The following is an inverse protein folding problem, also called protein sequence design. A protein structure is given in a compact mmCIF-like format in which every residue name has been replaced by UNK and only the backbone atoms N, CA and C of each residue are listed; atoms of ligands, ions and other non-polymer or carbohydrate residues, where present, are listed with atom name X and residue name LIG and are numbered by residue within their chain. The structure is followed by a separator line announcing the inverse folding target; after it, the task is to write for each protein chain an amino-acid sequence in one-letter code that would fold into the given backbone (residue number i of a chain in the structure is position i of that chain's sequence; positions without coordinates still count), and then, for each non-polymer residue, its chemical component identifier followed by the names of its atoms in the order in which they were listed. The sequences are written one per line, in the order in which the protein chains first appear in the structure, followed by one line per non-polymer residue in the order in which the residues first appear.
data_IF_910359342624
#
_entry.id   IF_910359342624
#
_cell.length_a   1.000
_cell.length_b   1.000
_cell.length_c   1.000
_cell.angle_alpha   90.00
_cell.angle_beta   90.00
_cell.angle_gamma   90.00
#
_symmetry.space_group_name_H-M   'P 1'
#
loop_
_entity.id
_entity.type
_entity.pdbx_description
1 polymer ?
#
# COMPACT_ATOMS: atom_id res chain seq x y z
N UNK A 1 -21.53 -1.94 10.43
CA UNK A 1 -20.14 -1.47 10.60
C UNK A 1 -19.09 -2.32 10.54
N UNK A 2 -18.02 -1.86 9.98
CA UNK A 2 -16.89 -2.72 9.69
C UNK A 2 -15.77 -3.08 11.21
N UNK A 3 -15.39 -3.91 11.35
CA UNK A 3 -14.81 -4.56 12.54
C UNK A 3 -13.60 -4.16 12.48
N UNK A 4 -13.17 -3.41 11.66
CA UNK A 4 -11.65 -3.14 11.43
C UNK A 4 -11.12 -1.94 12.90
N UNK A 5 -9.86 -2.72 13.28
CA UNK A 5 -9.07 -2.51 14.57
C UNK A 5 -8.73 -0.86 13.98
N UNK A 6 -8.05 -0.19 13.09
CA UNK A 6 -7.80 0.97 12.09
C UNK A 6 -8.40 1.19 11.44
N UNK A 7 -9.21 2.47 10.62
CA UNK A 7 -9.41 2.45 9.42
C UNK A 7 -8.21 2.33 8.52
N UNK A 8 -8.62 2.43 7.01
CA UNK A 8 -7.68 2.58 5.60
C UNK A 8 -7.32 3.98 5.29
N UNK A 9 -8.07 4.71 6.20
CA UNK A 9 -7.25 6.59 5.56
C UNK A 9 -6.03 6.96 7.44
N UNK A 10 -6.42 5.98 8.13
CA UNK A 10 -5.47 6.50 8.85
C UNK A 10 -4.55 5.89 8.64
N UNK A 11 -4.29 4.40 7.98
CA UNK A 11 -3.27 4.30 7.43
C UNK A 11 -2.38 4.86 6.07
N UNK A 12 -3.01 5.25 5.65
CA UNK A 12 -2.67 5.94 4.27
C UNK A 12 -2.23 6.77 4.24
N UNK A 13 -2.96 7.77 5.60
CA UNK A 13 -2.40 9.08 5.58
C UNK A 13 -1.07 9.46 6.86
N UNK A 14 -0.57 7.92 7.31
CA UNK A 14 0.88 7.95 8.40
C UNK A 14 1.85 8.60 7.57
N UNK A 15 1.69 8.21 6.37
CA UNK A 15 2.85 8.93 5.06
C UNK A 15 2.60 9.41 4.12
N UNK A 16 3.33 9.70 3.06
CA UNK A 16 3.34 10.42 1.89
C UNK A 16 3.40 8.97 0.47
N UNK A 17 4.03 8.31 1.15
CA UNK A 17 4.57 6.71 0.72
C UNK A 17 4.11 5.22 1.26
N UNK A 18 3.83 4.73 0.58
CA UNK A 18 3.71 3.56 0.54
C UNK A 18 4.72 2.22 -0.44
N UNK A 19 5.89 2.27 0.26
CA UNK A 19 6.47 1.08 -0.58
C UNK A 19 5.96 -0.13 -0.99
N UNK A 20 6.36 -0.94 -2.23
CA UNK A 20 5.74 -2.04 -2.27
C UNK A 20 6.40 -2.75 -2.69
N UNK A 21 7.22 -3.60 -1.62
CA UNK A 21 8.41 -4.68 -1.58
C UNK A 21 8.42 -5.55 -2.06
N UNK A 22 9.00 -6.14 -2.73
CA UNK A 22 9.16 -7.71 -2.99
C UNK A 22 10.43 -8.23 -2.43
N UNK A 23 9.72 -9.31 -0.96
CA UNK A 23 11.39 -9.64 -0.16
C UNK A 23 11.25 -11.12 -1.47
N UNK A 24 12.51 -11.20 -1.93
CA UNK A 24 12.67 -12.61 -1.81
C UNK A 24 13.45 -13.44 -0.91
N UNK A 25 14.19 -13.01 -0.07
CA UNK A 25 14.99 -13.71 0.93
C UNK A 25 14.40 -13.30 1.97
N UNK A 26 13.90 -14.37 3.13
CA UNK A 26 13.18 -13.55 4.68
C UNK A 26 14.31 -13.01 5.31
N UNK A 27 15.28 -13.51 5.40
CA UNK A 27 16.85 -12.66 6.07
C UNK A 27 16.53 -11.16 6.16
N UNK A 28 16.42 -10.74 4.54
CA UNK A 28 16.32 -9.26 4.61
C UNK A 28 14.88 -8.27 4.90
N UNK A 29 14.03 -9.04 5.08
CA UNK A 29 12.97 -8.86 5.38
C UNK A 29 12.75 -7.63 6.78
N UNK A 30 13.33 -8.16 8.37
CA UNK A 30 13.17 -7.18 9.22
C UNK A 30 14.48 -6.31 9.56
N UNK A 31 15.31 -6.48 8.57
CA UNK A 31 16.27 -5.33 8.57
C UNK A 31 15.94 -4.10 7.39
N UNK A 32 15.55 -4.49 6.32
CA UNK A 32 14.45 -3.52 5.50
C UNK A 32 13.81 -2.82 5.91
N UNK A 33 13.08 -3.60 6.79
CA UNK A 33 11.29 -3.22 7.65
C UNK A 33 12.24 -1.53 8.55
N UNK A 34 13.22 -2.11 9.29
CA UNK A 34 14.17 -1.00 10.04
C UNK A 34 14.59 -0.17 9.38
N UNK A 35 15.10 -0.51 8.61
CA UNK A 35 15.82 0.94 7.63
C UNK A 35 14.95 1.67 6.73
N UNK A 36 13.86 1.24 6.55
CA UNK A 36 12.24 2.29 6.00
C UNK A 36 11.64 2.91 7.27
N UNK A 37 12.09 2.35 8.48
CA UNK A 37 11.33 3.03 9.80
C UNK A 37 12.21 4.24 9.44
N UNK A 38 13.49 4.01 9.43
CA UNK A 38 14.74 5.23 10.02
C UNK A 38 14.89 6.10 9.06
N UNK A 39 14.16 5.87 7.91
CA UNK A 39 14.15 6.68 6.89
C UNK A 39 12.77 7.40 7.09
N UNK A 40 12.14 7.09 8.29
CA UNK A 40 10.77 8.10 8.29
C UNK A 40 9.36 7.43 7.48
N UNK A 41 9.64 5.64 6.99
CA UNK A 41 8.51 5.22 6.06
C UNK A 41 8.20 4.34 7.00
N UNK A 42 7.02 4.28 7.33
CA UNK A 42 5.80 3.38 8.50
C UNK A 42 5.05 2.44 8.83
N UNK A 43 4.72 2.97 6.68
CA UNK A 43 3.50 1.84 6.52
C UNK A 43 4.40 0.76 5.50
N UNK A 44 4.19 -0.32 5.56
CA UNK A 44 5.10 -1.10 4.37
C UNK A 44 4.13 -2.10 4.07
N UNK A 45 3.87 -2.38 2.10
CA UNK A 45 2.97 -3.10 1.67
C UNK A 45 4.30 -4.35 1.07
N UNK A 46 3.73 -5.78 1.50
CA UNK A 46 5.18 -6.72 1.15
C UNK A 46 3.38 -7.12 0.31
N UNK A 47 3.61 -7.43 -1.14
CA UNK A 47 3.22 -8.46 -2.25
C UNK A 47 3.48 -9.62 -1.93
N UNK A 48 1.84 -10.48 -1.79
CA UNK A 48 2.09 -11.82 -1.72
C UNK A 48 2.90 -12.54 -3.39
N UNK A 49 3.94 -12.13 -4.05
CA UNK A 49 4.36 -12.29 -5.14
C UNK A 49 5.48 -13.36 -4.89
N UNK A 50 6.16 -13.73 -3.58
CA UNK A 50 7.25 -14.60 -3.41
C UNK A 50 6.62 -15.86 -2.63
N UNK A 51 7.67 -16.77 -2.64
CA UNK A 51 7.22 -17.95 -1.29
C UNK A 51 7.47 -17.50 0.30
N UNK A 52 8.48 -16.55 0.38
CA UNK A 52 8.90 -15.60 1.45
C UNK A 52 8.05 -15.03 2.06
N UNK A 53 6.93 -14.72 1.32
CA UNK A 53 6.46 -12.90 1.40
C UNK A 53 5.23 -12.95 3.24
N UNK A 54 4.38 -14.57 2.88
CA UNK A 54 4.19 -14.07 4.29
C UNK A 54 4.84 -14.38 5.52
N UNK A 55 5.86 -15.01 5.59
CA UNK A 55 6.59 -14.84 6.85
C UNK A 55 7.35 -13.76 7.02
N UNK A 56 7.87 -13.11 6.27
CA UNK A 56 8.89 -11.67 5.75
C UNK A 56 7.50 -11.04 6.72
N UNK A 57 6.05 -10.92 6.33
CA UNK A 57 5.05 -10.69 6.58
C UNK A 57 5.08 -10.62 8.82
N UNK A 58 5.15 -11.73 8.79
CA UNK A 58 5.30 -12.56 9.95
C UNK A 58 6.55 -11.55 11.03
N UNK A 59 7.43 -11.48 10.47
CA UNK A 59 8.78 -11.13 10.85
C UNK A 59 8.97 -10.21 11.48
N UNK A 60 8.10 -8.74 10.25
CA UNK A 60 8.30 -7.54 10.13
C UNK A 60 6.99 -6.99 11.31
N UNK A 61 6.14 -8.12 11.49
CA UNK A 61 4.96 -7.30 12.76
C UNK A 61 5.25 -7.73 13.99
N UNK A 62 6.17 -8.74 14.20
CA UNK A 62 6.83 -9.30 15.38
C UNK A 62 7.96 -8.51 15.92
N UNK A 63 8.78 -8.06 15.09
CA UNK A 63 10.25 -7.67 15.27
C UNK A 63 10.60 -6.08 15.04
N UNK A 64 9.32 -5.31 14.66
CA UNK A 64 9.74 -4.42 13.92
C UNK A 64 7.95 -3.50 14.00
N UNK A 65 7.77 -3.25 15.93
CA UNK A 65 6.55 -2.99 15.75
C UNK A 65 6.32 -1.23 15.89
N UNK A 66 7.08 -0.58 15.15
CA UNK A 66 7.33 1.13 14.72
C UNK A 66 6.52 0.72 13.21
N UNK A 67 6.77 -0.38 12.65
CA UNK A 67 6.16 -0.24 11.71
C UNK A 67 4.38 -0.57 11.34
N UNK A 68 3.82 -0.31 10.41
CA UNK A 68 2.52 -0.64 10.02
C UNK A 68 2.35 -1.69 8.71
N UNK A 69 2.64 -3.17 9.45
CA UNK A 69 3.05 -3.85 7.85
C UNK A 69 1.53 -4.10 7.01
N UNK A 70 1.84 -4.33 6.19
CA UNK A 70 0.60 -4.96 5.46
C UNK A 70 0.98 -5.52 4.27
N UNK A 71 -0.60 -6.62 3.63
CA UNK A 71 0.16 -7.48 2.21
C UNK A 71 -0.34 -6.99 1.41
N UNK A 72 0.34 -6.62 -0.25
CA UNK A 72 0.04 -6.44 -1.35
C UNK A 72 -0.47 -7.68 -2.23
N UNK A 73 -1.04 -7.40 -3.29
CA UNK A 73 -1.63 -9.25 -4.06
C UNK A 73 -2.64 -9.73 -3.26
N UNK A 74 -3.39 -9.47 -2.60
CA UNK A 74 -4.54 -10.16 -1.86
C UNK A 74 -5.59 -10.60 -3.16
N UNK A 75 -5.68 -11.43 -2.99
CA UNK A 75 -6.79 -11.82 -4.49
C UNK A 75 -8.25 -12.73 -4.52
N UNK A 76 -8.38 -12.77 -3.06
CA UNK A 76 -9.05 -13.80 -2.41
C UNK A 76 -9.76 -13.95 -1.23
N UNK A 77 -10.26 -14.18 0.09
CA UNK A 77 -10.84 -14.29 1.10
C UNK A 77 -10.32 -15.00 2.01
N UNK A 78 -9.25 -16.34 1.40
CA UNK A 78 -8.27 -17.27 1.59
C UNK A 78 -7.39 -16.60 2.26
N UNK A 79 -6.85 -15.73 1.27
CA UNK A 79 -5.25 -15.10 1.66
C UNK A 79 -5.46 -13.81 2.31
N UNK A 80 -6.85 -13.12 2.86
CA UNK A 80 -7.02 -12.22 3.34
C UNK A 80 -7.36 -12.76 4.60
N UNK A 81 -7.71 -14.10 5.33
CA UNK A 81 -7.66 -14.55 6.49
C UNK A 81 -6.00 -15.02 6.82
N UNK A 82 -5.45 -15.38 6.35
CA UNK A 82 -3.82 -15.92 5.96
C UNK A 82 -2.99 -14.97 6.62
N UNK A 83 -3.42 -13.88 5.78
CA UNK A 83 -2.45 -12.48 6.23
C UNK A 83 -2.62 -11.54 7.47
N UNK A 84 -4.11 -12.08 7.68
CA UNK A 84 -4.19 -11.43 9.05
C UNK A 84 -3.82 -12.07 9.99
N UNK A 85 -3.95 -13.29 9.97
CA UNK A 85 -3.01 -14.36 10.96
C UNK A 85 -1.48 -14.21 11.32
N UNK A 86 -1.23 -13.77 9.86
CA UNK A 86 0.40 -13.56 10.26
C UNK A 86 0.76 -12.01 10.48
N UNK A 87 -0.37 -11.49 10.99
CA UNK A 87 -0.05 -10.17 11.23
C UNK A 87 0.01 -8.76 10.97
N UNK A 88 -0.65 -8.96 9.48
CA UNK A 88 -0.54 -7.55 8.92
C UNK A 88 -2.04 -7.14 9.38
N UNK A 89 -1.84 -5.19 9.30
CA UNK A 89 -2.83 -4.77 9.98
C UNK A 89 -3.30 -3.79 9.08
N UNK A 90 -3.20 -4.24 7.44
CA UNK A 90 -4.11 -3.96 6.00
C UNK A 90 -3.72 -4.89 5.05
N UNK A 91 -4.67 -5.05 4.59
CA UNK A 91 -4.65 -5.78 2.59
C UNK A 91 -4.94 -4.87 1.72
N UNK A 92 -4.32 -4.70 0.89
CA UNK A 92 -4.46 -4.34 -0.89
C UNK A 92 -4.31 -5.35 -1.87
N UNK A 93 -5.08 -5.32 -2.39
CA UNK A 93 -5.48 -6.17 -3.71
C UNK A 93 -5.33 -5.00 -5.33
N UNK A 94 -4.96 -5.94 -6.19
CA UNK A 94 -4.58 -5.10 -7.31
C UNK A 94 -5.98 -4.51 -8.13
N UNK A 95 -7.14 -5.59 -7.73
CA UNK A 95 -8.50 -5.66 -8.37
C UNK A 95 -9.40 -5.79 -7.11
N UNK A 96 -10.75 -5.46 -6.96
CA UNK A 96 -11.68 -6.05 -6.51
C UNK A 96 -12.90 -7.04 -6.78
N UNK A 97 -12.98 -8.07 -5.79
CA UNK A 97 -14.76 -8.84 -6.12
C UNK A 97 -15.60 -8.71 -5.02
N UNK A 98 -16.65 -9.12 -5.33
CA UNK A 98 -17.49 -9.39 -4.40
C UNK A 98 -17.09 -10.22 -3.16
N UNK A 99 -16.69 -11.45 -3.40
CA UNK A 99 -16.31 -12.50 -2.28
C UNK A 99 -15.29 -11.81 -1.37
N UNK A 100 -13.82 -11.08 -2.03
CA UNK A 100 -13.00 -10.13 -1.21
C UNK A 100 -13.22 -9.20 -0.60
N UNK A 101 -14.42 -8.37 -0.93
CA UNK A 101 -15.21 -7.36 -0.34
C UNK A 101 -15.64 -7.61 0.50
N UNK A 102 -16.85 -8.59 0.68
CA UNK A 102 -17.84 -9.40 1.58
C UNK A 102 -16.58 -9.53 2.87
N UNK A 103 -15.57 -10.93 2.44
CA UNK A 103 -15.01 -10.78 3.39
C UNK A 103 -13.88 -9.68 4.11
N UNK A 104 -13.55 -8.83 3.87
CA UNK A 104 -12.84 -7.87 3.75
C UNK A 104 -14.23 -6.78 5.14
N UNK A 105 -14.89 -7.14 4.55
CA UNK A 105 -16.45 -5.86 5.24
C UNK A 105 -16.80 -6.48 6.85
N UNK A 106 -16.53 -8.01 6.94
CA UNK A 106 -16.48 -8.95 7.70
C UNK A 106 -15.56 -9.02 8.68
N UNK A 107 -14.27 -8.56 8.27
CA UNK A 107 -12.51 -8.86 8.64
C UNK A 107 -12.33 -7.88 9.87
N UNK A 108 -10.99 -7.83 10.69
CA UNK A 108 -10.99 -7.44 11.13
C UNK A 108 -9.83 -6.15 11.06
N UNK A 109 -8.72 -6.17 9.28
CA UNK A 109 -8.36 -5.38 9.31
C UNK A 109 -8.80 -4.44 8.14
N UNK A 110 -8.48 -3.21 7.30
CA UNK A 110 -9.09 -2.88 6.64
C UNK A 110 -8.34 -3.41 4.71
N UNK A 111 -9.09 -3.89 4.41
CA UNK A 111 -9.21 -3.72 2.76
C UNK A 111 -8.87 -2.42 1.67
N UNK A 112 -7.32 -2.16 1.14
CA UNK A 112 -7.60 -1.29 -0.20
C UNK A 112 -7.65 -1.74 -1.49
N UNK A 113 -8.91 -2.22 -1.80
CA UNK A 113 -9.09 -2.37 -3.22
C UNK A 113 -8.58 -1.80 -4.25
N UNK A 114 -7.61 -2.60 -5.23
CA UNK A 114 -7.45 -1.63 -6.64
C UNK A 114 -8.87 -1.51 -7.60
N UNK A 115 -8.70 -0.05 -8.33
CA UNK A 115 -9.76 -0.56 -9.09
C UNK A 115 -8.64 0.66 -10.46
N UNK A 116 -9.68 0.64 -11.58
CA UNK A 116 -9.07 0.96 -12.69
C UNK A 116 -10.59 2.07 -13.23
N UNK A 117 -11.68 1.59 -12.99
CA UNK A 117 -12.70 1.95 -13.81
C UNK A 117 -13.41 2.76 -12.48
N UNK A 118 -14.58 3.39 -13.13
CA UNK A 118 -15.73 3.54 -12.27
C UNK A 118 -16.39 3.14 -11.50
N UNK A 119 -16.91 1.79 -12.59
CA UNK A 119 -17.53 1.16 -12.14
C UNK A 119 -17.09 -0.23 -10.92
N UNK A 120 -15.87 -0.31 -10.94
CA UNK A 120 -15.17 -0.90 -9.49
C UNK A 120 -15.31 0.02 -8.73
N UNK A 121 -15.15 1.30 -8.70
CA UNK A 121 -14.94 2.34 -7.89
C UNK A 121 -16.63 2.20 -6.65
N UNK A 122 -17.85 2.48 -7.85
CA UNK A 122 -18.89 2.09 -7.63
C UNK A 122 -19.44 0.88 -7.11
N UNK A 123 -19.16 -0.27 -6.83
CA UNK A 123 -18.80 -1.89 -6.17
C UNK A 123 -18.38 -1.38 -4.65
N UNK A 124 -17.15 -1.05 -5.12
CA UNK A 124 -16.40 -0.67 -3.69
C UNK A 124 -17.53 -0.13 -2.54
N UNK A 125 -17.91 1.15 -3.15
CA UNK A 125 -18.45 2.28 -2.27
C UNK A 125 -19.71 1.83 -2.10
N UNK A 126 -20.69 0.37 -2.77
CA UNK A 126 -21.88 -0.17 -2.27
C UNK A 126 -21.73 -1.35 -1.21
N UNK A 127 -20.38 -1.25 -0.88
CA UNK A 127 -19.50 -2.06 0.40
C UNK A 127 -19.15 -1.14 1.34
N UNK A 128 -19.18 0.33 1.48
CA UNK A 128 -19.11 1.00 2.42
C UNK A 128 -17.32 1.83 2.30
N UNK A 129 -17.03 1.37 0.87
CA UNK A 129 -15.33 1.66 1.43
C UNK A 129 -14.89 3.07 0.36
N UNK A 130 -14.49 3.81 1.23
CA UNK A 130 -14.33 5.40 0.63
C UNK A 130 -12.74 5.44 0.31
N UNK A 131 -11.89 4.63 0.66
CA UNK A 131 -9.76 4.51 0.30
C UNK A 131 -9.80 3.62 -0.44
N UNK A 132 -9.25 3.34 -1.75
CA UNK A 132 -8.95 2.30 -2.87
C UNK A 132 -7.68 2.68 -3.39
N UNK A 133 -7.47 1.84 -3.92
CA UNK A 133 -5.76 1.93 -5.02
C UNK A 133 -6.16 2.26 -6.04
N UNK A 134 -5.51 3.22 -7.02
CA UNK A 134 -5.75 3.48 -8.36
C UNK A 134 -4.53 2.75 -8.97
N UNK A 135 -5.05 1.51 -9.86
CA UNK A 135 -4.05 0.64 -10.39
C UNK A 135 -4.32 -0.03 -11.87
N UNK A 136 -3.07 -0.21 -12.42
CA UNK A 136 -1.68 0.27 -12.57
C UNK A 136 -2.41 2.14 -12.77
N UNK A 137 -2.04 3.15 -12.35
CA UNK A 137 -1.77 4.78 -12.42
C UNK A 137 -1.29 5.17 -13.87
N UNK A 138 0.21 5.40 -13.77
CA UNK A 138 0.12 5.64 -15.34
C UNK A 138 -0.63 5.32 -16.44
N UNK A 139 -0.30 4.13 -16.36
CA UNK A 139 -1.16 3.30 -17.50
C UNK A 139 -2.53 3.61 -17.70
N UNK A 140 -3.39 3.82 -16.71
CA UNK A 140 -4.63 4.79 -16.71
C UNK A 140 -5.32 5.47 -16.73
N UNK A 141 -4.28 6.68 -17.18
CA UNK A 141 -4.34 7.93 -17.24
C UNK A 141 -3.53 8.54 -15.81
N UNK A 142 -3.07 8.42 -15.50
CA UNK A 142 -2.63 9.30 -13.86
C UNK A 142 -3.28 10.00 -13.69
N UNK A 143 -2.49 11.46 -13.44
CA UNK A 143 -3.16 12.65 -12.75
C UNK A 143 -4.61 13.32 -13.18
N UNK A 144 -4.64 12.90 -14.32
CA UNK A 144 -5.51 13.45 -15.34
C UNK A 144 -6.87 12.41 -15.34
N UNK A 145 -7.02 11.29 -14.91
CA UNK A 145 -7.52 10.31 -15.03
C UNK A 145 -8.12 10.46 -13.22
N UNK A 146 -7.85 10.27 -12.34
CA UNK A 146 -7.80 10.68 -10.81
C UNK A 146 -8.66 11.97 -10.84
N UNK A 147 -8.41 13.58 -11.43
CA UNK A 147 -8.88 14.20 -11.50
C UNK A 147 -10.23 14.27 -12.05
N UNK A 148 -10.64 13.51 -13.32
CA UNK A 148 -11.46 13.39 -13.86
C UNK A 148 -12.91 12.31 -13.00
N UNK A 149 -11.82 10.90 -12.36
CA UNK A 149 -12.99 10.51 -11.36
C UNK A 149 -13.27 11.38 -10.06
N UNK A 150 -12.80 12.48 -10.07
CA UNK A 150 -12.82 12.89 -8.48
C UNK A 150 -13.96 13.70 -8.46
N UNK A 151 -13.99 13.89 -9.77
CA UNK A 151 -15.53 15.30 -10.04
C UNK A 151 -16.88 14.62 -9.33
N UNK A 152 -16.64 13.68 -10.05
CA UNK A 152 -18.03 13.06 -9.31
C UNK A 152 -17.87 12.21 -8.09
N UNK A 153 -16.50 12.14 -7.40
CA UNK A 153 -16.95 10.69 -6.51
C UNK A 153 -16.33 11.91 -5.44
N UNK A 154 -16.15 12.59 -4.98
CA UNK A 154 -15.65 14.43 -4.02
C UNK A 154 -15.30 13.06 -2.84
N UNK A 155 -16.28 11.95 -1.87
CA UNK A 155 -15.76 11.40 -1.12
C UNK A 155 -14.92 10.57 -0.44
N UNK A 156 -14.54 10.10 -1.86
CA UNK A 156 -13.29 9.20 -2.10
C UNK A 156 -11.84 10.06 -2.08
N UNK A 157 -10.95 8.48 -1.96
CA UNK A 157 -9.57 9.00 -1.68
C UNK A 157 -8.97 7.66 -2.57
N UNK A 158 -7.57 8.07 -2.65
CA UNK A 158 -6.98 7.40 -3.24
C UNK A 158 -5.60 7.13 -2.96
N UNK A 159 -5.22 5.85 -3.17
CA UNK A 159 -3.35 5.61 -2.98
C UNK A 159 -2.99 4.90 -4.73
N UNK A 160 -2.72 6.37 -5.16
CA UNK A 160 -2.25 5.60 -6.69
C UNK A 160 -0.71 4.83 -6.70
N UNK A 161 -0.91 3.93 -7.59
CA UNK A 161 0.33 2.71 -7.68
C UNK A 161 0.70 2.27 -9.25
N UNK A 162 1.68 2.01 -9.64
CA UNK A 162 2.12 2.05 -10.86
C UNK A 162 2.60 2.79 -11.65
N UNK A 163 4.06 3.02 -12.04
CA UNK A 163 4.54 3.98 -12.44
C UNK A 163 4.93 5.22 -12.35
N UNK A 164 4.72 5.13 -11.14
CA UNK A 164 4.98 5.94 -9.96
C UNK A 164 6.65 6.37 -9.65
N UNK A 165 7.51 7.19 -9.58
CA UNK A 165 8.54 7.58 -9.37
C UNK A 165 9.42 8.59 -8.82
N UNK A 166 10.11 9.45 -8.39
CA UNK A 166 10.87 10.43 -7.63
C UNK A 166 10.29 11.24 -8.96
N UNK A 167 10.30 11.70 -10.25
CA UNK A 167 9.91 12.71 -10.97
C UNK A 167 8.18 12.79 -11.09
N UNK A 168 7.68 11.68 -10.85
CA UNK A 168 6.05 12.63 -10.61
C UNK A 168 5.54 12.31 -9.45
N UNK A 169 5.86 11.71 -8.76
CA UNK A 169 4.97 11.32 -7.59
C UNK A 169 4.27 12.34 -6.47
N UNK A 170 4.82 13.87 -7.24
CA UNK A 170 4.56 15.25 -6.08
C UNK A 170 3.51 16.14 -6.92
N UNK A 171 2.90 15.05 -8.21
CA UNK A 171 2.21 15.90 -8.84
C UNK A 171 0.73 14.90 -8.78
N UNK A 172 0.90 13.37 -8.35
CA UNK A 172 -0.31 12.80 -7.38
C UNK A 172 -0.22 13.34 -5.89
N UNK A 173 0.56 13.50 -5.20
CA UNK A 173 0.05 14.07 -3.88
C UNK A 173 0.02 15.82 -4.02
N UNK A 174 -0.19 16.23 -4.80
CA UNK A 174 -1.13 17.68 -5.37
C UNK A 174 -2.53 17.80 -5.20
N UNK A 175 -2.48 16.21 -5.87
CA UNK A 175 -4.04 16.04 -5.76
C UNK A 175 -5.20 15.79 -4.50
N UNK A 176 -6.24 16.70 -3.83
CA UNK A 176 -6.80 16.30 -2.91
C UNK A 176 -7.56 15.19 -2.64
N UNK A 177 -7.74 14.40 -3.58
CA UNK A 177 -8.43 12.92 -3.10
C UNK A 177 -7.36 12.34 -3.51
N UNK A 178 -5.77 12.23 -3.52
CA UNK A 178 -5.07 11.43 -3.06
C UNK A 178 -4.06 11.50 -1.44
N UNK A 179 -4.08 10.34 -0.51
CA UNK A 179 -3.33 10.57 0.55
C UNK A 179 -2.43 10.43 0.42
N UNK A 180 -1.62 9.66 -0.50
CA UNK A 180 -0.36 8.87 -0.37
C UNK A 180 -0.37 8.14 -1.46
N UNK A 181 0.66 7.83 -2.08
CA UNK A 181 0.93 7.08 -3.48
C UNK A 181 2.28 5.58 -2.96
N UNK A 182 1.55 4.42 -4.09
CA UNK A 182 2.15 3.20 -3.43
C UNK A 182 3.82 3.56 -4.73
N UNK A 183 4.97 2.95 -4.67
CA UNK A 183 6.02 2.88 -4.79
C UNK A 183 7.06 2.08 -4.70
N UNK A 184 8.17 1.57 -5.46
CA UNK A 184 8.76 0.71 -5.11
C UNK A 184 10.51 1.18 -5.21
N UNK A 185 10.57 2.18 -5.75
CA UNK A 185 11.86 3.14 -5.75
C UNK A 185 12.69 2.94 -4.65
N UNK A 186 11.90 3.10 -3.30
CA UNK A 186 12.53 3.43 -2.24
C UNK A 186 13.62 1.96 -1.68
N UNK A 187 12.68 0.26 -2.28
CA UNK A 187 13.58 -0.62 -1.99
C UNK A 187 14.44 -1.27 -3.68
N UNK A 188 15.07 -0.39 -4.17
CA UNK A 188 15.67 -0.98 -5.39
C UNK A 188 16.15 -2.60 -4.92
N UNK A 189 16.15 -3.46 -6.20
CA UNK A 189 16.55 -4.83 -5.85
C UNK A 189 18.01 -5.16 -5.59
N UNK A 190 18.70 -4.07 -6.37
CA UNK A 190 20.46 -4.30 -5.55
C UNK A 190 20.94 -3.88 -4.32
N UNK A 191 19.44 -3.04 -4.03
CA UNK A 191 20.56 -2.37 -2.77
C UNK A 191 19.88 -3.63 -1.59
N UNK A 192 18.93 -3.93 -1.41
CA UNK A 192 18.05 -5.30 -0.91
C UNK A 192 18.94 -6.42 -0.75
N UNK A 193 19.39 -7.02 -2.33
CA UNK A 193 20.09 -8.02 -2.53
C UNK A 193 21.43 -8.00 -1.81
N UNK A 194 22.24 -6.27 -2.10
CA UNK A 194 23.47 -6.36 -1.13
C UNK A 194 23.41 -5.72 0.12
N UNK A 195 21.80 -6.11 0.69
CA UNK A 195 22.19 -5.66 1.90
C UNK A 195 22.40 -4.20 2.15
N UNK A 196 22.17 -3.27 1.51
CA UNK A 196 22.58 -2.00 1.33
C UNK A 196 21.38 -1.09 1.41
N UNK A 197 21.30 -1.46 3.59
CA UNK A 197 20.00 -0.37 4.12
C UNK A 197 20.06 0.59 4.38
N UNK A 198 21.66 1.26 4.27
CA UNK A 198 21.58 2.77 3.94
C UNK A 198 21.33 3.31 3.10
N UNK A 199 21.25 2.55 2.18
CA UNK A 199 20.75 3.43 0.76
C UNK A 199 19.39 3.41 0.72
N UNK A 200 18.16 2.15 1.38
CA UNK A 200 17.47 2.51 1.36
C UNK A 200 16.59 3.25 2.59
N UNK A 201 17.49 3.74 3.54
CA UNK A 201 16.87 4.63 4.80
C UNK A 201 17.03 5.91 3.90
N UNK A 202 17.99 6.57 3.27
CA UNK A 202 18.57 7.29 2.27
C UNK A 202 17.17 7.15 1.45
N UNK A 203 16.45 7.02 0.51
CA UNK A 203 15.75 6.82 -0.55
C UNK A 203 14.53 6.85 0.23
N UNK A 204 14.50 6.71 1.41
CA UNK A 204 12.62 6.52 2.34
C UNK A 204 12.49 7.65 3.20
N UNK A 205 14.13 8.58 3.44
CA UNK A 205 14.08 10.55 4.10
C UNK A 205 13.53 10.87 2.98
N UNK A 206 14.67 11.15 1.85
CA UNK A 206 14.51 11.68 0.23
C UNK A 206 12.68 11.73 -0.20
N UNK A 207 12.42 10.40 -0.39
CA UNK A 207 10.93 10.08 -0.46
C UNK A 207 9.96 11.44 0.67
N UNK A 208 10.23 10.95 1.74
CA UNK A 208 9.49 12.01 2.59
C UNK A 208 9.59 13.74 3.09
N UNK A 209 10.63 13.91 2.78
CA UNK A 209 11.08 15.59 2.48
C UNK A 209 10.78 15.73 1.78
N UNK A 210 10.38 15.38 0.29
CA UNK A 210 10.47 15.70 -1.09
C UNK A 210 8.74 15.87 -0.97
N UNK A 211 8.14 15.06 -0.64
CA UNK A 211 6.81 15.36 -0.33
C UNK A 211 6.34 16.49 0.42
N UNK A 212 6.99 17.40 1.33
CA UNK A 212 6.44 18.69 1.63
C UNK A 212 6.78 20.10 1.19
N UNK A 213 7.18 19.69 -0.18
CA UNK A 213 8.27 20.68 -0.66
C UNK A 213 7.04 20.77 -2.04
#
# INVERSE_FOLDING_TARGET
MKNWKTSAEAILTTGPVVPVIVVNKLEHAVPMAKALVAGGVRVLEVPLRTACAMDAIRAIAKEVPEAIVGAGTVLNPQQLAEVTEAGAQFAISPGLTEPLLKAATAGTIPLIPGISTVSELMLGMDYGLKEFKFFPAEANGGTKALQAIAGPFSQVRFCPTGGISPANYRDYLALKSVLCIGGSWLVPADALEAGDYDRITKLAREAVEGAKQ
#
